data_IF_347294247285
#
_entry.id   IF_347294247285
#
_cell.length_a   1.000
_cell.length_b   1.000
_cell.length_c   1.000
_cell.angle_alpha   90.00
_cell.angle_beta   90.00
_cell.angle_gamma   90.00
#
_symmetry.space_group_name_H-M   'P 1'
#
loop_
_entity.id
_entity.type
_entity.pdbx_description
1 polymer ?
#
# COMPACT_ATOMS: atom_id res chain seq x y z
N UNK A 1 29.44 -18.61 60.83
CA UNK A 1 30.03 -17.71 60.81
C UNK A 1 30.43 -16.69 59.65
N UNK A 2 29.33 -16.01 59.12
CA UNK A 2 29.97 -14.54 58.92
C UNK A 2 30.65 -14.19 57.91
N UNK A 3 30.04 -13.66 56.54
CA UNK A 3 29.55 -12.79 56.68
C UNK A 3 30.72 -11.53 56.09
N UNK A 4 30.68 -11.30 54.44
CA UNK A 4 30.71 -9.61 54.16
C UNK A 4 30.15 -9.82 52.57
N UNK A 5 29.69 -9.43 52.29
CA UNK A 5 29.04 -7.97 51.79
C UNK A 5 29.81 -6.94 50.98
N UNK A 6 29.37 -7.10 49.49
CA UNK A 6 29.50 -5.76 48.81
C UNK A 6 28.06 -5.52 47.97
N UNK A 7 27.40 -4.49 48.35
CA UNK A 7 26.11 -3.92 47.64
C UNK A 7 26.88 -2.98 47.11
N UNK A 8 26.20 -3.53 45.72
CA UNK A 8 25.65 -2.04 45.20
C UNK A 8 24.47 -2.02 44.82
N UNK A 9 23.81 -0.47 45.78
CA UNK A 9 22.47 -0.40 44.71
C UNK A 9 22.57 0.79 43.47
N UNK A 10 21.70 0.26 42.54
CA UNK A 10 21.43 1.39 41.42
C UNK A 10 20.23 0.90 41.27
N UNK A 11 19.20 1.90 41.82
CA UNK A 11 18.06 2.18 41.55
C UNK A 11 17.63 2.56 39.68
N UNK A 12 16.60 2.33 38.68
CA UNK A 12 16.16 2.45 37.92
C UNK A 12 15.01 1.94 37.54
N UNK A 13 14.09 3.11 37.47
CA UNK A 13 12.47 3.44 37.06
C UNK A 13 11.66 2.22 36.31
N UNK A 14 10.78 1.99 36.50
CA UNK A 14 9.19 1.97 35.98
C UNK A 14 9.05 0.73 34.73
N UNK A 15 7.88 0.31 34.82
CA UNK A 15 6.91 -0.05 34.08
C UNK A 15 7.83 -0.50 32.47
N UNK A 16 7.58 -1.41 31.93
CA UNK A 16 7.52 -1.94 30.90
C UNK A 16 6.00 -2.86 30.94
N UNK A 17 4.90 -2.06 31.27
CA UNK A 17 3.67 -3.01 31.12
C UNK A 17 3.98 -3.16 29.20
N UNK A 18 4.00 -4.14 28.85
CA UNK A 18 3.60 -4.72 27.42
C UNK A 18 2.47 -4.04 27.60
N UNK A 19 1.41 -3.65 27.12
CA UNK A 19 0.52 -3.23 26.37
C UNK A 19 0.37 -4.30 25.17
N UNK A 20 0.42 -5.67 25.16
CA UNK A 20 -0.65 -6.53 24.30
C UNK A 20 -1.70 -5.24 23.57
N UNK A 21 -1.46 -4.88 22.37
CA UNK A 21 -2.30 -4.08 21.74
C UNK A 21 -3.00 -5.86 21.26
N UNK A 22 -4.17 -6.18 21.62
CA UNK A 22 -4.97 -6.95 21.29
C UNK A 22 -5.87 -5.76 19.98
N UNK A 23 -5.72 -6.16 18.73
CA UNK A 23 -6.18 -5.82 17.74
C UNK A 23 -7.98 -5.79 17.98
N UNK A 24 -8.33 -4.95 19.23
CA UNK A 24 -9.60 -5.17 19.07
C UNK A 24 -10.32 -4.93 17.89
N UNK A 25 -11.26 -6.13 16.81
CA UNK A 25 -11.74 -6.58 16.12
C UNK A 25 -13.10 -5.58 16.51
N UNK A 26 -12.74 -4.30 15.60
CA UNK A 26 -14.02 -3.39 15.39
C UNK A 26 -15.33 -4.07 14.77
N UNK A 27 -16.16 -3.57 15.62
CA UNK A 27 -17.40 -4.34 15.68
C UNK A 27 -18.36 -3.13 14.61
N UNK A 28 -18.92 -3.85 13.59
CA UNK A 28 -20.38 -2.95 13.07
C UNK A 28 -21.12 -2.77 14.29
N UNK A 29 -22.32 -2.06 13.96
CA UNK A 29 -23.45 -1.60 14.85
C UNK A 29 -24.60 -2.82 14.46
N UNK A 30 -24.77 -3.56 15.70
CA UNK A 30 -26.10 -4.80 14.84
C UNK A 30 -26.92 -4.05 14.68
N UNK A 31 -27.77 -2.67 14.37
CA UNK A 31 -28.56 -2.27 13.96
C UNK A 31 -28.58 -2.21 12.64
N UNK A 32 -27.48 -2.53 11.82
CA UNK A 32 -27.43 -3.02 10.39
C UNK A 32 -28.43 -3.64 9.84
N UNK A 33 -29.01 -4.77 11.07
CA UNK A 33 -29.44 -6.30 10.34
C UNK A 33 -31.01 -5.72 10.87
N UNK A 34 -31.29 -4.75 11.12
CA UNK A 34 -32.26 -4.03 11.50
C UNK A 34 -32.68 -2.96 10.93
N UNK A 35 -31.82 -2.69 9.76
CA UNK A 35 -31.79 -1.24 9.21
C UNK A 35 -32.91 -0.84 8.87
N UNK A 36 -34.13 -1.43 8.09
CA UNK A 36 -35.31 -0.53 7.76
C UNK A 36 -35.73 -0.18 8.96
N UNK A 37 -35.43 -0.48 10.28
CA UNK A 37 -36.35 -0.03 11.60
C UNK A 37 -35.48 1.69 11.83
N UNK A 38 -34.10 1.00 11.82
CA UNK A 38 -33.03 2.52 12.13
C UNK A 38 -33.86 3.83 10.97
N UNK A 39 -34.33 3.48 9.77
CA UNK A 39 -34.35 4.44 8.61
C UNK A 39 -36.35 4.99 8.81
N UNK A 40 -36.56 3.95 9.57
CA UNK A 40 -37.87 4.38 10.06
C UNK A 40 -37.85 5.34 11.43
N UNK A 41 -37.10 5.03 12.34
CA UNK A 41 -36.87 6.20 13.54
C UNK A 41 -36.14 6.96 12.76
N UNK A 42 -35.23 7.33 12.37
CA UNK A 42 -34.80 8.39 11.68
C UNK A 42 -35.47 9.51 10.73
N UNK A 43 -37.11 8.73 10.09
CA UNK A 43 -37.51 9.77 9.37
C UNK A 43 -38.89 10.39 10.28
N UNK A 44 -39.21 9.46 11.23
CA UNK A 44 -39.71 9.90 12.57
C UNK A 44 -39.48 11.45 12.94
N UNK A 45 -38.44 11.41 13.27
CA UNK A 45 -37.17 13.18 13.09
C UNK A 45 -36.91 12.56 14.88
N UNK A 46 -36.80 11.48 15.10
CA UNK A 46 -36.51 10.93 16.48
C UNK A 46 -35.40 11.36 17.06
N UNK A 47 -34.68 11.29 18.10
CA UNK A 47 -33.22 11.96 18.19
C UNK A 47 -32.57 9.83 18.25
N UNK A 48 -31.82 10.10 16.94
CA UNK A 48 -31.33 8.44 16.94
C UNK A 48 -30.00 8.60 16.47
N UNK A 49 -29.21 7.95 17.38
CA UNK A 49 -27.38 7.56 17.94
C UNK A 49 -27.30 7.39 16.34
N UNK A 50 -25.91 7.64 15.81
CA UNK A 50 -25.52 7.35 14.92
C UNK A 50 -24.93 5.56 15.05
N UNK A 51 -25.36 5.01 13.67
CA UNK A 51 -24.52 3.79 13.24
C UNK A 51 -22.91 3.79 12.91
N UNK A 52 -22.70 2.86 13.90
CA UNK A 52 -20.97 2.73 13.63
C UNK A 52 -20.52 1.64 13.28
N UNK A 53 -19.80 2.01 11.94
CA UNK A 53 -19.30 1.20 10.56
C UNK A 53 -17.88 1.26 10.57
N UNK A 54 -17.61 -0.39 10.23
CA UNK A 54 -16.00 -0.68 9.75
C UNK A 54 -16.33 0.28 8.75
N UNK A 55 -14.53 0.74 8.09
CA UNK A 55 -14.96 1.51 6.86
C UNK A 55 -15.18 0.31 5.51
N UNK A 56 -15.19 -0.75 5.70
CA UNK A 56 -15.41 -2.17 4.73
C UNK A 56 -16.74 -1.95 4.56
N UNK A 57 -17.76 -2.00 5.66
CA UNK A 57 -19.41 -1.99 6.08
C UNK A 57 -19.66 -0.48 5.43
N UNK A 58 -18.83 0.57 5.46
CA UNK A 58 -19.26 1.24 4.91
C UNK A 58 -19.05 1.75 3.49
N UNK A 59 -18.40 1.06 2.77
CA UNK A 59 -18.05 1.19 1.64
C UNK A 59 -18.94 0.78 0.57
N UNK A 60 -19.28 -0.86 1.34
CA UNK A 60 -20.51 -1.82 1.22
C UNK A 60 -21.45 -1.23 1.11
N UNK A 61 -22.09 -0.32 2.00
CA UNK A 61 -23.59 0.53 2.07
C UNK A 61 -24.11 0.97 0.23
N UNK A 62 -25.17 0.49 0.00
CA UNK A 62 -25.36 1.23 -1.23
C UNK A 62 -25.74 2.64 -1.11
N UNK A 63 -25.34 3.26 -2.20
CA UNK A 63 -25.33 5.11 -2.29
C UNK A 63 -26.91 5.58 -1.69
N UNK A 64 -27.69 4.77 -1.78
CA UNK A 64 -29.26 5.49 -1.67
C UNK A 64 -29.40 5.10 0.03
N UNK A 65 -28.83 4.57 0.66
CA UNK A 65 -28.57 3.77 1.92
C UNK A 65 -27.58 4.78 2.44
N UNK A 66 -26.57 5.20 2.33
CA UNK A 66 -25.27 5.79 2.87
C UNK A 66 -25.93 7.08 2.42
N UNK A 67 -26.71 7.99 1.81
CA UNK A 67 -27.35 9.05 1.49
C UNK A 67 -28.33 9.44 2.49
N UNK A 68 -29.74 8.03 2.71
CA UNK A 68 -30.52 8.33 3.60
C UNK A 68 -30.25 8.13 5.46
N UNK A 69 -29.22 7.63 5.75
CA UNK A 69 -28.56 7.75 6.74
C UNK A 69 -27.55 8.92 6.71
N UNK A 70 -27.07 9.52 6.39
CA UNK A 70 -26.32 10.43 5.81
C UNK A 70 -25.14 10.89 7.19
N UNK A 71 -25.42 11.97 7.87
CA UNK A 71 -24.83 12.76 9.34
C UNK A 71 -24.70 11.12 10.31
N UNK A 72 -25.98 10.44 10.41
CA UNK A 72 -26.05 9.64 11.56
C UNK A 72 -25.09 8.37 11.20
N UNK A 73 -23.80 8.25 10.50
CA UNK A 73 -23.23 7.66 10.36
C UNK A 73 -21.83 8.03 10.73
N UNK A 74 -21.18 7.01 11.70
CA UNK A 74 -19.74 6.87 12.19
C UNK A 74 -18.93 5.49 12.18
N UNK A 75 -17.64 6.13 11.12
CA UNK A 75 -16.78 4.80 10.76
C UNK A 75 -15.72 4.78 11.59
N UNK A 76 -15.31 3.62 12.21
CA UNK A 76 -14.88 2.92 13.20
C UNK A 76 -13.19 3.26 12.61
N UNK A 77 -12.13 3.80 12.99
CA UNK A 77 -10.97 3.80 12.28
C UNK A 77 -10.39 2.49 12.76
N UNK A 78 -8.62 2.35 11.97
CA UNK A 78 -7.86 0.94 12.74
C UNK A 78 -8.02 0.36 14.48
N UNK A 79 -8.00 1.81 15.50
CA UNK A 79 -8.06 2.00 16.46
C UNK A 79 -9.67 1.80 17.33
N UNK A 80 -10.45 1.68 16.31
CA UNK A 80 -11.80 1.74 16.60
C UNK A 80 -12.22 2.73 16.96
N UNK A 81 -11.92 4.20 16.67
CA UNK A 81 -11.87 5.46 17.55
C UNK A 81 -13.04 6.00 16.04
N UNK A 82 -14.24 6.59 16.58
CA UNK A 82 -15.38 6.95 15.89
C UNK A 82 -15.00 8.38 15.35
N UNK A 83 -14.62 7.84 13.44
CA UNK A 83 -14.53 9.57 12.87
C UNK A 83 -15.93 9.39 12.20
N UNK A 84 -16.83 10.82 12.70
CA UNK A 84 -18.31 11.35 12.16
C UNK A 84 -18.09 11.42 10.79
N UNK A 85 -19.41 11.30 10.10
CA UNK A 85 -19.30 11.15 8.53
C UNK A 85 -20.25 12.78 8.71
N UNK A 86 -19.67 13.30 7.68
CA UNK A 86 -20.39 14.79 7.19
C UNK A 86 -20.61 15.26 5.90
N UNK A 87 -21.88 15.42 5.48
CA UNK A 87 -22.40 15.60 4.39
C UNK A 87 -21.94 14.17 3.25
N UNK A 88 -22.03 13.25 3.79
CA UNK A 88 -21.66 11.68 3.23
C UNK A 88 -20.08 11.33 3.13
N UNK A 89 -19.35 11.79 3.73
CA UNK A 89 -17.90 11.63 3.89
C UNK A 89 -17.26 12.08 5.26
N UNK A 90 -16.15 11.40 5.31
CA UNK A 90 -15.20 11.08 6.97
C UNK A 90 -14.39 12.44 6.09
N UNK A 91 -14.02 13.88 7.66
CA UNK A 91 -14.34 15.07 7.34
C UNK A 91 -12.09 14.41 7.12
N UNK A 92 -11.47 13.86 7.47
CA UNK A 92 -10.12 13.09 7.69
C UNK A 92 -10.13 11.50 6.85
N UNK A 93 -9.09 11.18 5.66
CA UNK A 93 -8.39 10.48 5.69
C UNK A 93 -8.18 9.23 6.55
N UNK A 94 -9.49 8.06 6.24
CA UNK A 94 -9.29 7.35 6.79
C UNK A 94 -8.42 5.72 6.40
N UNK A 95 -7.47 5.43 7.31
CA UNK A 95 -6.44 4.37 7.37
C UNK A 95 -7.51 3.12 6.39
N UNK A 96 -6.97 2.25 6.07
CA UNK A 96 -6.91 1.06 5.88
C UNK A 96 -6.53 0.11 5.02
N UNK A 97 -6.85 -1.65 4.77
CA UNK A 97 -5.88 -2.32 4.19
C UNK A 97 -5.99 -2.27 2.41
N UNK A 98 -5.18 -1.96 1.86
CA UNK A 98 -5.19 -1.55 0.47
C UNK A 98 -6.11 -3.00 -0.69
N UNK A 99 -6.20 -4.03 -0.34
CA UNK A 99 -7.03 -4.92 -0.68
C UNK A 99 -8.76 -4.84 -0.87
N UNK A 100 -8.86 -3.75 0.39
CA UNK A 100 -10.55 -3.56 0.73
C UNK A 100 -10.68 -2.68 0.22
N UNK A 101 -9.78 -1.37 0.51
CA UNK A 101 -9.92 0.00 -1.13
C UNK A 101 -9.75 -0.03 -2.15
N UNK A 102 -9.27 -1.43 -2.79
CA UNK A 102 -9.10 -1.74 -4.61
C UNK A 102 -10.56 -2.60 -4.57
N UNK A 103 -10.75 -2.95 -3.73
CA UNK A 103 -12.03 -4.05 -4.08
C UNK A 103 -13.37 -3.40 -3.73
N UNK A 104 -13.20 -2.38 -3.32
CA UNK A 104 -14.63 -0.94 -3.28
C UNK A 104 -14.36 -0.07 -4.10
N UNK A 105 -13.47 0.03 -4.76
CA UNK A 105 -13.15 0.73 -5.78
C UNK A 105 -13.44 0.61 -7.70
N UNK A 106 -12.66 -1.34 -7.47
CA UNK A 106 -13.46 -1.88 -8.45
C UNK A 106 -14.85 -2.15 -8.49
N UNK A 107 -15.12 -2.48 -7.60
CA UNK A 107 -16.30 -2.41 -7.32
C UNK A 107 -17.70 -1.21 -8.06
N UNK A 108 -17.20 -0.24 -7.16
CA UNK A 108 -17.96 1.22 -7.94
C UNK A 108 -17.79 1.35 -9.11
N UNK A 109 -16.57 1.31 -9.97
CA UNK A 109 -15.84 1.54 -11.01
C UNK A 109 -16.57 0.45 -12.35
N UNK A 110 -17.08 -0.64 -11.95
CA UNK A 110 -17.80 -1.41 -12.67
C UNK A 110 -19.50 -1.41 -12.27
N UNK A 111 -20.06 -0.70 -11.44
CA UNK A 111 -21.59 -0.47 -11.07
C UNK A 111 -21.51 0.90 -11.68
N UNK A 112 -20.62 1.72 -12.33
CA UNK A 112 -20.53 3.08 -12.70
C UNK A 112 -21.18 4.18 -12.02
N UNK A 113 -20.63 3.95 -10.67
CA UNK A 113 -21.32 4.11 -9.03
C UNK A 113 -19.62 5.61 -8.81
N UNK A 114 -20.08 6.78 -9.62
CA UNK A 114 -19.17 7.75 -9.48
C UNK A 114 -18.83 8.51 -8.10
N UNK A 115 -20.17 8.38 -7.32
CA UNK A 115 -20.22 9.13 -6.20
C UNK A 115 -19.21 7.94 -5.15
N UNK A 116 -19.77 6.90 -4.68
CA UNK A 116 -18.38 5.96 -3.93
C UNK A 116 -16.83 5.99 -4.84
N UNK A 117 -17.07 5.92 -5.89
CA UNK A 117 -15.47 6.05 -6.38
C UNK A 117 -15.07 7.50 -6.11
N UNK A 118 -15.50 8.56 -5.98
CA UNK A 118 -14.85 9.37 -5.48
C UNK A 118 -14.63 9.48 -3.71
N UNK A 119 -15.64 9.01 -3.16
CA UNK A 119 -15.76 8.91 -1.94
C UNK A 119 -14.19 8.25 -1.38
N UNK A 120 -13.90 7.05 -2.20
CA UNK A 120 -12.96 5.76 -2.01
C UNK A 120 -11.78 6.84 -1.97
N UNK A 121 -11.57 7.10 -3.20
CA UNK A 121 -10.19 8.68 -3.68
C UNK A 121 -10.10 9.23 -2.89
N UNK A 122 -11.35 9.76 -1.88
CA UNK A 122 -10.82 11.31 -1.17
C UNK A 122 -10.75 10.90 0.19
N UNK A 123 -11.76 9.92 0.27
CA UNK A 123 -11.89 9.45 1.91
C UNK A 123 -11.11 8.38 2.72
N UNK A 124 -10.54 7.81 1.69
CA UNK A 124 -9.49 6.13 2.62
C UNK A 124 -8.21 6.74 1.50
N UNK A 125 -7.19 5.99 2.87
CA UNK A 125 -6.09 6.20 2.95
C UNK A 125 -5.81 4.17 2.83
N UNK A 126 -4.70 3.97 1.84
CA UNK A 126 -4.23 2.29 2.12
C UNK A 126 -3.07 2.40 2.83
N UNK A 127 -3.26 1.68 4.08
CA UNK A 127 -2.27 1.60 5.03
C UNK A 127 -1.04 1.32 4.22
N UNK A 128 -0.12 1.35 4.93
CA UNK A 128 1.26 0.96 4.94
C UNK A 128 1.91 0.05 5.15
N UNK A 129 2.66 0.00 3.74
CA UNK A 129 2.99 -1.88 3.50
C UNK A 129 4.38 -2.25 3.60
N UNK A 130 4.80 -3.27 4.01
CA UNK A 130 6.44 -3.61 3.63
C UNK A 130 6.96 -3.76 2.52
N UNK A 131 8.07 -3.72 2.63
CA UNK A 131 9.11 -3.97 0.82
C UNK A 131 8.16 -5.48 0.32
N UNK A 132 8.27 -5.96 0.83
CA UNK A 132 7.63 -7.63 0.47
C UNK A 132 6.47 -7.60 -0.50
N UNK A 133 5.18 -6.91 0.50
CA UNK A 133 4.47 -6.86 0.11
C UNK A 133 4.04 -5.70 -0.87
N UNK A 134 5.03 -4.39 -0.63
CA UNK A 134 5.38 -3.54 -2.36
C UNK A 134 5.49 -4.13 -3.15
N UNK A 135 6.37 -5.12 -3.37
CA UNK A 135 6.84 -6.09 -4.29
C UNK A 135 6.34 -6.97 -4.84
N UNK A 136 5.14 -7.15 -4.19
CA UNK A 136 3.86 -8.05 -4.69
C UNK A 136 3.25 -7.43 -5.30
N UNK A 137 2.77 -6.11 -4.72
CA UNK A 137 1.92 -4.88 -6.08
C UNK A 137 2.34 -4.55 -7.29
N UNK A 138 3.55 -4.71 -7.47
CA UNK A 138 4.03 -4.43 -9.14
C UNK A 138 3.65 -5.63 -9.70
N UNK A 139 2.57 -6.20 -9.70
CA UNK A 139 1.77 -7.37 -10.36
C UNK A 139 0.97 -6.55 -11.19
N UNK A 140 1.02 -6.76 -12.34
CA UNK A 140 -0.30 -5.92 -13.33
C UNK A 140 -1.72 -6.54 -13.07
N UNK A 141 -2.83 -5.83 -13.49
CA UNK A 141 -4.08 -6.28 -13.25
C UNK A 141 -4.41 -6.62 -14.92
N UNK A 142 -4.80 -7.96 -14.72
CA UNK A 142 -4.73 -8.62 -15.83
C UNK A 142 -6.00 -9.04 -16.36
N UNK A 143 -7.11 -8.16 -16.14
CA UNK A 143 -7.98 -8.66 -16.29
C UNK A 143 -8.83 -8.01 -17.82
N UNK A 144 -8.87 -7.46 -17.97
CA UNK A 144 -8.85 -6.60 -19.85
C UNK A 144 -8.39 -5.54 -19.66
N UNK A 145 -8.10 -5.01 -21.38
CA UNK A 145 -8.13 -3.48 -21.55
C UNK A 145 -9.23 -2.63 -21.18
N UNK A 146 -9.90 -3.06 -21.21
CA UNK A 146 -11.95 -2.30 -20.90
C UNK A 146 -11.42 -1.32 -19.55
N UNK A 147 -11.72 -2.75 -18.25
CA UNK A 147 -11.01 -2.26 -17.16
C UNK A 147 -9.95 -2.03 -16.76
N UNK A 148 -9.04 -1.87 -17.10
CA UNK A 148 -7.48 -0.94 -17.01
C UNK A 148 -7.82 0.34 -17.40
N UNK A 149 -8.42 0.98 -18.40
CA UNK A 149 -9.14 1.65 -19.15
C UNK A 149 -10.07 2.33 -18.25
N UNK A 150 -11.18 1.85 -17.87
CA UNK A 150 -12.27 2.24 -16.78
C UNK A 150 -11.30 2.69 -15.71
N UNK A 151 -10.53 1.92 -14.84
CA UNK A 151 -9.91 2.27 -13.58
C UNK A 151 -8.94 3.09 -14.06
N UNK A 152 -8.13 3.41 -14.77
CA UNK A 152 -7.27 4.31 -15.30
C UNK A 152 -7.70 5.82 -15.38
N UNK A 153 -8.99 5.71 -15.74
CA UNK A 153 -9.66 6.63 -16.04
C UNK A 153 -10.42 7.19 -14.60
N UNK A 154 -11.46 6.38 -14.15
CA UNK A 154 -11.64 6.55 -12.61
C UNK A 154 -11.16 7.30 -11.65
N UNK A 155 -9.66 6.48 -11.75
CA UNK A 155 -8.28 7.06 -11.17
C UNK A 155 -7.64 7.89 -10.95
N UNK A 156 -7.78 8.67 -12.23
CA UNK A 156 -6.72 9.97 -12.55
C UNK A 156 -5.53 9.45 -12.84
N UNK A 157 -5.12 8.34 -12.92
CA UNK A 157 -3.63 7.55 -13.65
C UNK A 157 -3.57 7.19 -14.83
N UNK A 158 -2.55 7.56 -15.55
CA UNK A 158 -2.70 7.12 -17.23
C UNK A 158 -1.72 5.45 -16.77
N UNK A 159 -2.32 4.78 -17.89
CA UNK A 159 -1.92 3.34 -17.86
C UNK A 159 -0.53 3.65 -18.65
N UNK A 160 0.35 2.74 -18.06
CA UNK A 160 1.31 2.07 -19.23
C UNK A 160 1.37 1.38 -19.93
N UNK A 161 1.97 1.64 -20.80
CA UNK A 161 2.72 1.06 -21.98
C UNK A 161 3.32 -0.03 -22.32
N UNK A 162 3.35 -1.04 -22.94
CA UNK A 162 4.25 -2.35 -23.17
C UNK A 162 5.20 -1.97 -24.30
N UNK A 163 5.00 -0.51 -25.52
CA UNK A 163 5.43 -0.40 -26.13
C UNK A 163 6.80 0.14 -26.34
N UNK A 164 7.79 -0.22 -26.58
CA UNK A 164 8.82 -0.30 -25.86
C UNK A 164 10.17 -0.92 -24.92
N UNK A 165 9.73 -2.24 -24.64
CA UNK A 165 10.51 -2.97 -23.48
C UNK A 165 11.68 -3.43 -24.77
N UNK A 166 12.89 -2.35 -24.53
CA UNK A 166 13.97 -2.82 -25.55
C UNK A 166 15.03 -4.25 -25.16
N UNK A 167 13.95 -5.15 -25.03
CA UNK A 167 14.45 -6.81 -24.48
C UNK A 167 13.32 -7.80 -25.22
N UNK A 168 12.51 -7.28 -25.52
CA UNK A 168 11.13 -8.78 -25.79
C UNK A 168 11.29 -8.59 -27.22
N UNK A 169 12.53 -9.90 -27.68
CA UNK A 169 11.97 -10.64 -28.84
C UNK A 169 10.46 -11.64 -28.92
N UNK A 170 9.72 -11.58 -28.49
CA UNK A 170 8.26 -12.23 -29.14
C UNK A 170 7.78 -11.25 -29.49
N UNK A 171 6.79 -12.11 -30.96
CA UNK A 171 6.29 -11.59 -31.78
C UNK A 171 4.52 -10.86 -31.35
N UNK A 172 4.34 -11.48 -30.08
CA UNK A 172 3.53 -10.77 -29.32
C UNK A 172 3.54 -9.02 -28.48
N UNK A 173 4.44 -9.05 -28.89
CA UNK A 173 4.54 -7.29 -28.52
C UNK A 173 4.76 -5.99 -29.16
N UNK A 174 4.34 -6.54 -30.57
CA UNK A 174 4.72 -5.78 -31.73
C UNK A 174 3.30 -4.49 -31.77
N UNK A 175 2.51 -4.97 -30.64
CA UNK A 175 1.26 -3.53 -30.42
C UNK A 175 1.40 -3.23 -29.35
N UNK A 176 1.00 -1.72 -28.96
CA UNK A 176 1.19 -1.67 -27.97
C UNK A 176 -0.28 -1.97 -26.88
N UNK A 177 0.17 -2.17 -25.60
CA UNK A 177 -1.03 -3.00 -24.85
C UNK A 177 -0.71 -1.88 -23.74
N UNK A 178 -2.02 -1.60 -23.03
CA UNK A 178 -2.23 -0.52 -21.75
C UNK A 178 -2.37 -1.39 -20.33
N UNK A 179 -1.71 -0.95 -19.73
CA UNK A 179 -1.78 -2.02 -18.45
C UNK A 179 -1.85 -1.30 -16.79
N UNK A 180 -2.11 -1.35 -15.90
CA UNK A 180 -2.10 -0.79 -14.86
C UNK A 180 -0.73 -1.98 -13.66
N UNK A 181 -0.78 -1.45 -12.64
CA UNK A 181 0.00 -2.20 -11.45
C UNK A 181 -1.10 -2.05 -10.40
N UNK A 182 -1.08 -3.32 -9.63
CA UNK A 182 -1.53 -2.94 -8.42
C UNK A 182 -0.96 -1.31 -7.25
N UNK A 183 0.49 -1.63 -7.41
CA UNK A 183 1.10 -0.35 -7.40
C UNK A 183 1.22 0.63 -7.09
N UNK A 184 0.12 1.35 -9.04
CA UNK A 184 -0.30 2.55 -9.22
C UNK A 184 -1.57 2.66 -8.57
N UNK A 185 -2.51 1.89 -8.36
CA UNK A 185 -3.88 2.15 -7.68
C UNK A 185 -3.44 2.31 -5.88
N UNK A 186 -2.20 1.94 -5.49
CA UNK A 186 -1.72 2.12 -3.76
C UNK A 186 -1.11 3.03 -3.94
N UNK A 187 -0.49 3.78 -4.60
CA UNK A 187 0.11 4.94 -4.47
C UNK A 187 -0.87 5.88 -4.89
N UNK A 188 -2.39 5.73 -5.84
CA UNK A 188 -2.99 6.82 -5.87
C UNK A 188 -4.20 6.88 -4.83
N UNK A 189 -4.31 5.70 -3.79
CA UNK A 189 -4.48 5.99 -2.49
C UNK A 189 -3.59 6.29 -1.20
N UNK A 190 -2.63 6.75 -1.93
CA UNK A 190 -1.94 7.24 -0.88
C UNK A 190 -1.04 6.15 0.17
N UNK A 191 -0.95 4.69 -0.67
CA UNK A 191 -0.29 4.09 0.32
C UNK A 191 1.38 4.35 0.50
N UNK A 192 2.13 3.37 1.08
CA UNK A 192 3.40 3.99 1.26
C UNK A 192 3.77 2.92 1.63
N UNK A 193 5.69 2.76 1.69
CA UNK A 193 6.19 1.57 1.37
C UNK A 193 6.97 1.86 2.72
N UNK A 194 7.47 1.31 4.03
CA UNK A 194 7.86 1.20 5.10
C UNK A 194 9.04 0.25 5.51
N UNK A 195 10.25 0.81 4.88
CA UNK A 195 11.62 -0.24 5.46
C UNK A 195 11.86 -0.17 6.75
N UNK A 196 12.53 -0.96 7.70
CA UNK A 196 12.68 -1.23 8.80
C UNK A 196 13.08 -0.30 9.42
N UNK A 197 13.59 0.81 9.17
CA UNK A 197 14.54 1.70 9.49
C UNK A 197 14.77 3.40 8.71
N UNK A 198 13.10 3.30 8.48
CA UNK A 198 12.89 4.46 7.52
C UNK A 198 12.67 3.94 5.68
N UNK A 199 12.76 4.79 4.73
CA UNK A 199 12.21 4.58 3.59
C UNK A 199 12.41 3.49 2.82
N UNK A 200 11.70 2.31 2.13
CA UNK A 200 12.50 1.10 1.97
C UNK A 200 13.20 1.87 0.64
N UNK A 201 14.27 0.58 0.65
CA UNK A 201 14.97 0.91 -0.55
C UNK A 201 14.73 0.03 -1.81
N UNK A 202 14.21 0.23 -2.65
CA UNK A 202 14.58 -0.62 -4.09
C UNK A 202 15.45 -0.39 -5.29
N UNK A 203 15.95 -1.40 -5.74
CA UNK A 203 16.94 -1.61 -6.39
C UNK A 203 16.40 -2.12 -7.62
N UNK A 204 16.79 -0.90 -8.68
CA UNK A 204 16.51 -1.61 -10.36
C UNK A 204 17.70 -2.54 -11.00
N UNK A 205 17.73 -3.38 -11.57
CA UNK A 205 18.70 -3.93 -12.21
C UNK A 205 18.67 -4.48 -13.33
N UNK A 206 19.71 -4.74 -14.03
CA UNK A 206 19.83 -5.48 -15.18
C UNK A 206 18.46 -6.66 -15.07
N UNK A 207 17.86 -6.49 -16.84
CA UNK A 207 16.90 -7.83 -17.07
C UNK A 207 15.54 -7.23 -16.03
N UNK A 208 15.33 -5.86 -15.77
CA UNK A 208 13.84 -5.44 -15.14
C UNK A 208 13.39 -5.89 -13.82
N UNK A 209 14.60 -6.88 -13.05
CA UNK A 209 14.88 -7.28 -12.06
C UNK A 209 14.73 -6.04 -11.11
N UNK A 210 14.25 -5.97 -9.78
CA UNK A 210 13.70 -5.35 -8.63
C UNK A 210 14.66 -6.25 -7.22
N UNK A 211 15.07 -5.23 -6.94
CA UNK A 211 15.63 -6.05 -5.12
C UNK A 211 15.18 -5.04 -4.24
N UNK A 212 14.65 -5.36 -3.33
CA UNK A 212 14.18 -5.07 -1.80
C UNK A 212 15.51 -4.85 -0.99
N UNK A 213 16.26 -4.09 -0.32
CA UNK A 213 17.53 -4.61 0.26
C UNK A 213 16.82 -4.80 1.66
N UNK A 214 15.71 -3.93 2.45
CA UNK A 214 15.05 -4.35 3.72
C UNK A 214 14.33 -5.97 4.17
N UNK A 215 14.42 -6.32 2.71
CA UNK A 215 13.81 -7.46 3.05
C UNK A 215 14.25 -8.85 2.73
N UNK A 216 15.77 -8.44 1.63
CA UNK A 216 16.27 -9.19 1.01
C UNK A 216 15.54 -10.06 -0.23
N UNK A 217 14.72 -9.51 -0.74
CA UNK A 217 13.74 -10.10 -1.51
C UNK A 217 13.56 -9.44 -3.45
N UNK A 218 14.48 -10.29 -3.95
CA UNK A 218 14.20 -9.84 -5.69
C UNK A 218 12.57 -10.63 -6.23
N UNK A 219 12.32 -9.89 -6.88
CA UNK A 219 11.12 -9.97 -7.59
C UNK A 219 12.04 -9.77 -9.27
N UNK A 220 11.47 -10.39 -9.67
CA UNK A 220 11.34 -10.12 -11.19
C UNK A 220 9.38 -10.15 -11.42
N UNK A 221 9.14 -8.32 -12.19
CA UNK A 221 7.76 -8.25 -12.45
C UNK A 221 7.81 -8.43 -13.46
N UNK A 222 8.08 -9.61 -14.05
CA UNK A 222 8.13 -10.35 -15.35
C UNK A 222 6.82 -10.99 -15.43
N UNK A 223 5.52 -10.80 -14.63
CA UNK A 223 4.66 -12.04 -15.27
C UNK A 223 3.97 -10.84 -16.43
N UNK A 224 3.90 -11.88 -17.39
CA UNK A 224 3.81 -11.85 -18.72
C UNK A 224 2.37 -11.36 -18.85
N UNK A 225 2.22 -10.24 -19.46
CA UNK A 225 0.63 -9.39 -19.80
C UNK A 225 1.21 -9.80 -21.29
N UNK A 226 0.60 -11.10 -21.26
CA UNK A 226 0.46 -11.94 -23.29
C UNK A 226 1.86 -12.04 -23.52
N UNK A 227 2.82 -12.13 -22.71
CA UNK A 227 4.32 -12.38 -23.69
C UNK A 227 4.77 -11.12 -23.45
N UNK A 228 4.24 -10.12 -22.68
CA UNK A 228 5.19 -8.85 -23.29
C UNK A 228 5.73 -8.61 -21.56
N UNK A 229 6.76 -7.87 -21.65
CA UNK A 229 7.79 -7.13 -20.73
C UNK A 229 7.09 -5.95 -19.50
N UNK A 230 6.91 -5.75 -18.60
CA UNK A 230 6.92 -4.32 -18.05
C UNK A 230 8.18 -3.86 -17.74
N UNK A 231 7.66 -1.96 -18.07
CA UNK A 231 8.74 -1.17 -18.04
C UNK A 231 9.23 -1.37 -16.69
N UNK A 232 10.58 -1.23 -16.98
CA UNK A 232 11.72 -0.78 -14.99
C UNK A 232 10.90 -0.17 -14.54
N UNK A 233 11.25 1.17 -15.08
CA UNK A 233 10.91 2.54 -14.95
C UNK A 233 9.40 2.50 -14.47
N UNK A 234 8.48 1.75 -14.93
CA UNK A 234 7.31 2.21 -14.28
C UNK A 234 7.31 1.42 -12.87
N UNK A 235 7.15 0.19 -12.38
CA UNK A 235 8.23 -0.39 -11.43
C UNK A 235 8.90 0.85 -10.35
N UNK A 236 10.29 1.41 -11.05
CA UNK A 236 10.61 2.50 -10.06
C UNK A 236 9.78 3.82 -9.67
N UNK A 237 9.46 4.28 -10.73
CA UNK A 237 8.37 5.16 -10.44
C UNK A 237 7.72 4.82 -9.33
N UNK A 238 6.64 4.17 -9.70
CA UNK A 238 5.53 3.19 -8.48
C UNK A 238 6.27 3.49 -7.01
N UNK A 239 7.29 2.74 -7.13
CA UNK A 239 8.04 2.57 -5.46
C UNK A 239 8.43 3.85 -5.49
N UNK A 240 9.04 4.68 -5.88
CA UNK A 240 9.23 6.20 -5.68
C UNK A 240 8.74 6.96 -4.70
N UNK A 241 6.95 6.92 -5.89
CA UNK A 241 5.64 6.98 -5.53
C UNK A 241 5.09 7.17 -4.25
N UNK A 242 5.53 5.46 -3.79
CA UNK A 242 5.08 5.47 -2.83
C UNK A 242 6.37 5.65 -1.44
N UNK A 243 6.86 6.61 -1.25
CA UNK A 243 8.25 6.58 -0.83
C UNK A 243 9.14 6.19 -0.77
N UNK A 244 9.50 5.14 -1.32
CA UNK A 244 10.68 4.70 -1.22
C UNK A 244 11.77 5.24 -2.09
N UNK A 245 13.05 4.72 -1.38
CA UNK A 245 14.46 5.43 -2.21
C UNK A 245 14.61 4.20 -3.29
N UNK A 246 15.03 4.94 -4.20
CA UNK A 246 14.87 4.49 -5.57
C UNK A 246 16.26 4.34 -5.91
N UNK A 247 17.31 3.42 -6.56
CA UNK A 247 18.37 2.91 -7.62
C UNK A 247 18.32 2.63 -8.71
N UNK A 248 18.61 2.98 -9.69
CA UNK A 248 18.62 2.26 -11.07
C UNK A 248 20.15 1.96 -11.65
N UNK A 249 20.42 0.84 -11.38
CA UNK A 249 21.93 0.56 -11.85
C UNK A 249 21.76 0.67 -13.25
N UNK A 250 20.51 0.82 -14.36
CA UNK A 250 20.70 0.74 -15.67
C UNK A 250 20.98 -0.73 -16.62
N UNK A 251 21.60 -0.50 -17.74
CA UNK A 251 21.84 -1.41 -18.45
C UNK A 251 23.36 -2.37 -18.10
N UNK A 252 23.62 -1.85 -16.99
CA UNK A 252 25.59 -2.02 -17.22
C UNK A 252 25.21 -3.61 -16.41
N UNK A 253 25.13 -4.97 -17.17
CA UNK A 253 26.24 -6.08 -16.48
C UNK A 253 25.36 -6.35 -15.05
N UNK A 254 24.84 -5.75 -14.25
CA UNK A 254 24.63 -5.96 -12.96
C UNK A 254 23.40 -7.10 -13.22
N UNK A 255 23.74 -8.26 -12.77
CA UNK A 255 22.33 -9.31 -13.32
C UNK A 255 22.02 -9.72 -11.91
N UNK A 256 21.03 -8.87 -11.76
CA UNK A 256 20.06 -9.35 -10.30
C UNK A 256 19.71 -10.61 -10.45
N UNK A 257 19.43 -11.08 -11.51
CA UNK A 257 19.01 -12.40 -11.86
C UNK A 257 19.89 -13.84 -12.53
N UNK A 258 20.81 -13.79 -12.61
CA UNK A 258 22.36 -14.34 -12.34
C UNK A 258 22.40 -14.97 -10.82
N UNK A 259 22.26 -16.60 -10.87
CA UNK A 259 22.72 -16.86 -9.34
C UNK A 259 24.26 -16.13 -8.85
N UNK A 260 24.57 -16.07 -9.88
CA UNK A 260 26.02 -15.15 -9.87
C UNK A 260 25.79 -13.66 -9.08
N UNK A 261 24.73 -13.20 -8.60
CA UNK A 261 24.46 -11.79 -7.61
C UNK A 261 23.77 -12.54 -6.77
N UNK A 262 22.59 -13.25 -6.28
CA UNK A 262 22.09 -13.56 -5.25
C UNK A 262 23.62 -14.66 -4.56
N UNK A 263 24.63 -14.91 -5.64
CA UNK A 263 26.02 -15.94 -5.07
C UNK A 263 27.11 -14.97 -5.39
N UNK A 264 26.97 -13.91 -6.26
CA UNK A 264 28.53 -13.09 -6.04
C UNK A 264 28.46 -11.93 -4.55
N UNK A 265 28.49 -12.62 -3.55
CA UNK A 265 29.12 -12.18 -2.22
C UNK A 265 29.48 -10.69 -2.23
N UNK A 266 29.93 -10.78 -3.13
CA UNK A 266 30.94 -9.05 -2.89
C UNK A 266 29.82 -7.85 -3.44
N UNK A 267 29.12 -8.36 -4.48
CA UNK A 267 27.85 -6.80 -4.93
C UNK A 267 26.68 -6.91 -3.83
N UNK A 268 26.34 -8.04 -3.30
CA UNK A 268 25.34 -8.43 -2.53
C UNK A 268 26.05 -7.58 -0.88
N UNK A 269 27.03 -7.77 -0.57
CA UNK A 269 27.73 -7.32 0.51
C UNK A 269 27.68 -5.81 0.38
N UNK A 270 28.81 -5.53 -1.03
CA UNK A 270 28.60 -4.19 -1.32
C UNK A 270 27.69 -3.56 -0.52
N UNK A 271 25.90 -3.63 -1.05
CA UNK A 271 24.80 -3.22 -1.07
C UNK A 271 24.34 -3.26 0.15
N UNK A 272 24.45 -4.14 0.79
CA UNK A 272 23.76 -4.65 1.97
C UNK A 272 24.60 -4.01 3.07
N UNK A 273 26.15 -3.81 3.10
CA UNK A 273 26.98 -3.17 3.84
C UNK A 273 26.59 -1.62 3.89
N UNK A 274 26.52 -0.85 2.73
CA UNK A 274 26.06 0.20 2.33
C UNK A 274 24.84 0.60 3.30
N UNK A 275 24.12 -0.06 2.65
CA UNK A 275 22.68 -0.29 3.38
C UNK A 275 22.73 0.03 5.03
N UNK A 276 23.37 -1.31 5.50
CA UNK A 276 23.58 -1.49 6.94
C UNK A 276 24.45 -0.33 7.67
N UNK A 277 24.93 -0.11 7.16
CA UNK A 277 26.00 1.51 7.51
C UNK A 277 24.99 2.63 7.96
N UNK A 278 24.11 3.04 6.04
CA UNK A 278 23.15 3.89 6.43
C UNK A 278 22.47 3.58 7.53
N UNK A 279 21.69 2.96 8.29
CA UNK A 279 20.78 2.33 8.93
C UNK A 279 21.62 2.31 10.40
N UNK A 280 22.67 1.84 10.52
CA UNK A 280 23.55 2.15 11.64
C UNK A 280 23.71 3.65 12.23
N UNK A 281 23.60 4.70 10.93
CA UNK A 281 24.43 6.12 11.27
C UNK A 281 23.04 7.22 11.50
N UNK A 282 21.69 5.80 11.77
CA UNK A 282 20.21 6.90 12.00
C UNK A 282 20.11 8.35 11.31
N UNK A 283 21.12 8.08 10.35
CA UNK A 283 20.87 9.43 9.64
C UNK A 283 19.92 9.17 7.74
N UNK A 284 18.96 9.97 8.59
CA UNK A 284 17.94 10.33 7.56
C UNK A 284 18.11 11.49 6.42
N UNK A 285 19.53 11.69 6.33
CA UNK A 285 19.80 13.29 5.97
C UNK A 285 20.99 13.37 4.49
N UNK A 286 20.90 12.13 4.26
CA UNK A 286 21.53 11.93 2.87
C UNK A 286 21.49 10.66 2.34
N UNK A 287 20.51 10.45 1.80
CA UNK A 287 20.10 9.15 0.67
C UNK A 287 21.64 9.64 -0.20
N UNK A 288 22.45 8.70 -0.70
CA UNK A 288 22.91 9.19 -1.61
C UNK A 288 22.13 9.32 -3.08
N UNK A 289 22.89 10.81 -3.47
CA UNK A 289 22.22 10.84 -4.80
C UNK A 289 22.49 10.08 -6.05
N UNK A 290 23.57 9.45 -5.96
CA UNK A 290 23.76 8.04 -6.68
C UNK A 290 24.37 7.33 -5.76
N UNK A 291 24.75 5.80 -5.88
CA UNK A 291 25.36 4.93 -5.23
C UNK A 291 26.96 5.13 -5.38
N UNK A 292 26.96 5.54 -6.54
CA UNK A 292 28.47 6.00 -7.14
C UNK A 292 29.62 6.96 -6.74
N UNK A 293 28.99 7.99 -5.85
CA UNK A 293 29.34 8.81 -5.24
C UNK A 293 29.75 8.16 -3.96
#
# INVERSE_FOLDING_TARGET
MLFRNFAIFLFFCAASLYVSQSHASCMDDERLYAIGDFLKSLDSGGVVQPLRLTPETYLNLTPGVRQRIGDHLVILDESCRPVQVFAGEPPVRIMMSFPVIYGAFVDAVLRGDTVTQNIVLRSFKAAPVTPAEFMSLLTVITENDLLTNQLSRAAGIPPHDTKFSGDSRGDGCNSSKMYLMFADLFVRFGGQVDGRNGPAWVIGGYRHALLSLDDDVVIYPYRFFNGCLQHRQASLSAAKAAGATVFNLGGHGVNLASDAYVSNKRVRELWFDRYNRWVKADSPEEIPATLFD
#
